data_IF_535249965218
#
_entry.id   IF_535249965218
#
_cell.length_a   1.000
_cell.length_b   1.000
_cell.length_c   1.000
_cell.angle_alpha   90.00
_cell.angle_beta   90.00
_cell.angle_gamma   90.00
#
_symmetry.space_group_name_H-M   'P 1'
#
loop_
_entity.id
_entity.type
_entity.pdbx_description
1 polymer ?
#
# COMPACT_ATOMS: atom_id res chain seq x y z
N UNK A 1 14.40 18.32 -2.94
CA UNK A 1 12.76 17.95 -1.98
C UNK A 1 13.36 16.44 -1.91
N UNK A 2 12.85 16.28 -0.44
CA UNK A 2 12.70 14.64 -0.18
C UNK A 2 11.62 13.87 -0.97
N UNK A 3 12.00 12.58 -1.32
CA UNK A 3 12.06 12.22 -2.32
C UNK A 3 10.89 11.19 -1.50
N UNK A 4 10.87 10.69 -0.69
CA UNK A 4 9.65 10.19 0.60
C UNK A 4 8.11 11.12 0.04
N UNK A 5 8.39 12.18 -0.29
CA UNK A 5 7.38 13.23 -0.66
C UNK A 5 6.74 12.90 -2.14
N UNK A 6 7.48 12.65 -2.83
CA UNK A 6 6.54 11.80 -3.68
C UNK A 6 5.67 10.64 -3.90
N UNK A 7 5.71 10.32 -2.63
CA UNK A 7 5.57 8.64 -2.47
C UNK A 7 3.93 9.12 -1.75
N UNK A 8 3.72 9.60 -0.92
CA UNK A 8 2.85 10.56 -0.20
C UNK A 8 1.41 9.53 -1.11
N UNK A 9 0.30 9.17 -0.56
CA UNK A 9 -0.69 9.47 -0.91
C UNK A 9 -0.76 9.31 -2.86
N UNK A 10 -1.52 9.67 -3.39
CA UNK A 10 -1.52 10.12 -4.77
C UNK A 10 -0.18 10.54 -5.26
N UNK A 11 0.54 10.58 -4.97
CA UNK A 11 1.37 11.37 -5.74
C UNK A 11 2.27 10.66 -6.30
N UNK A 12 2.85 9.09 -5.85
CA UNK A 12 3.37 8.61 -6.94
C UNK A 12 2.73 8.10 -8.02
N UNK A 13 1.65 8.69 -8.87
CA UNK A 13 1.08 8.94 -10.12
C UNK A 13 0.66 10.06 -10.54
N UNK A 14 1.13 10.94 -9.97
CA UNK A 14 1.59 12.56 -10.48
C UNK A 14 2.89 13.30 -10.37
N UNK A 15 3.61 12.24 -10.12
CA UNK A 15 4.53 12.31 -10.03
C UNK A 15 6.26 11.78 -10.06
N UNK A 16 7.03 11.81 -10.83
CA UNK A 16 8.43 10.79 -11.01
C UNK A 16 8.60 9.95 -9.88
N UNK A 17 8.35 8.24 -10.16
CA UNK A 17 8.51 7.78 -8.88
C UNK A 17 10.18 7.14 -9.06
N UNK A 18 11.17 7.91 -7.69
CA UNK A 18 12.39 7.23 -7.95
C UNK A 18 13.00 6.03 -7.66
N UNK A 19 12.57 5.28 -8.82
CA UNK A 19 12.42 3.73 -8.54
C UNK A 19 13.90 2.93 -8.29
N UNK A 20 14.91 3.63 -8.87
CA UNK A 20 16.45 2.55 -8.41
C UNK A 20 16.88 3.69 -7.14
N UNK A 21 16.40 4.29 -6.63
CA UNK A 21 16.79 5.04 -5.20
C UNK A 21 15.35 4.17 -3.83
N UNK A 22 14.29 3.90 -4.48
CA UNK A 22 13.55 3.02 -3.43
C UNK A 22 13.66 1.88 -3.69
N UNK A 23 14.26 0.66 -4.75
CA UNK A 23 14.91 -0.18 -4.48
C UNK A 23 16.17 -0.66 -3.88
N UNK A 24 17.45 0.46 -3.96
CA UNK A 24 18.25 0.74 -3.15
C UNK A 24 18.08 0.37 -1.64
N UNK A 25 17.41 1.33 -1.13
CA UNK A 25 16.63 1.74 0.09
C UNK A 25 15.90 0.02 0.64
N UNK A 26 15.29 -0.36 -0.32
CA UNK A 26 14.39 -1.89 0.23
C UNK A 26 15.25 -3.02 0.10
N UNK A 27 16.69 -2.95 -0.74
CA UNK A 27 17.87 -3.79 -0.48
C UNK A 27 18.36 -4.12 0.63
N UNK A 28 18.54 -2.45 1.53
CA UNK A 28 18.82 -2.49 2.64
C UNK A 28 18.38 -2.18 3.66
N UNK A 29 16.75 -2.81 3.84
CA UNK A 29 15.93 -2.61 4.55
C UNK A 29 15.55 -4.17 5.01
N UNK A 30 15.48 -4.71 6.43
CA UNK A 30 15.14 -5.68 7.17
C UNK A 30 13.78 -6.20 6.74
N UNK A 31 12.96 -6.78 7.16
CA UNK A 31 11.61 -6.99 7.34
C UNK A 31 10.70 -6.43 8.60
N UNK A 32 12.07 -6.45 9.88
CA UNK A 32 11.70 -5.60 10.89
C UNK A 32 11.90 -4.11 10.67
N UNK A 33 12.56 -3.77 10.02
CA UNK A 33 12.72 -2.44 10.25
C UNK A 33 11.39 -1.94 8.93
N UNK A 34 11.04 -2.48 8.25
CA UNK A 34 9.92 -2.23 7.34
C UNK A 34 8.40 -2.55 8.50
N UNK A 35 8.33 -3.79 8.89
CA UNK A 35 6.89 -3.47 10.33
C UNK A 35 7.34 -2.39 10.90
N UNK A 36 8.56 -2.16 11.65
CA UNK A 36 8.45 -0.76 12.74
C UNK A 36 7.95 0.48 11.26
N UNK A 37 8.22 0.43 10.74
CA UNK A 37 7.80 1.61 9.39
C UNK A 37 6.34 1.68 9.25
N UNK A 38 5.93 0.32 9.13
CA UNK A 38 4.48 0.46 8.87
C UNK A 38 3.35 0.66 10.70
N UNK A 39 4.20 0.16 11.32
CA UNK A 39 3.09 0.74 12.55
C UNK A 39 3.46 2.45 12.54
N UNK A 40 4.72 2.99 12.60
CA UNK A 40 5.31 4.29 12.81
C UNK A 40 3.83 4.89 12.03
N UNK A 41 4.12 6.22 12.32
CA UNK A 41 2.91 7.49 12.20
C UNK A 41 3.45 8.80 10.56
N UNK A 42 2.09 8.41 9.61
CA UNK A 42 2.44 9.43 8.42
C UNK A 42 3.78 9.20 7.69
N UNK A 43 4.76 9.81 7.54
CA UNK A 43 6.26 9.49 6.46
C UNK A 43 6.29 7.99 6.64
N UNK A 44 7.15 7.55 7.86
CA UNK A 44 7.55 6.77 8.04
C UNK A 44 6.44 5.50 7.49
N UNK A 45 5.52 5.41 7.85
CA UNK A 45 4.43 4.15 7.57
C UNK A 45 4.42 4.20 5.37
N UNK A 46 4.33 5.47 4.68
CA UNK A 46 4.27 5.41 3.59
C UNK A 46 5.10 4.73 2.99
N UNK A 47 6.27 4.84 3.53
CA UNK A 47 7.69 4.55 3.38
C UNK A 47 7.82 3.21 3.38
N UNK A 48 7.20 2.18 4.99
CA UNK A 48 6.95 1.05 5.42
C UNK A 48 6.13 -0.04 4.40
N UNK A 49 4.70 0.97 3.31
CA UNK A 49 4.17 0.33 2.79
C UNK A 49 4.91 0.40 1.27
N UNK A 50 5.29 1.06 0.69
CA UNK A 50 6.34 0.83 -0.44
C UNK A 50 6.91 0.13 -0.27
N UNK A 51 8.66 -0.25 0.61
CA UNK A 51 9.15 -1.14 0.58
C UNK A 51 8.37 -2.92 1.04
N UNK A 52 7.17 -2.75 1.58
CA UNK A 52 6.54 -3.95 1.50
C UNK A 52 6.07 -4.31 0.34
N UNK A 53 6.41 -3.96 -0.66
CA UNK A 53 5.67 -4.19 -2.01
C UNK A 53 6.27 -5.67 -2.52
N UNK A 54 7.05 -5.84 -2.46
CA UNK A 54 8.20 -7.10 -2.51
C UNK A 54 7.99 -8.27 -1.76
N UNK A 55 7.41 -7.71 -0.45
CA UNK A 55 7.28 -9.06 0.73
C UNK A 55 6.21 -9.03 1.47
N UNK A 56 5.30 -9.11 0.49
CA UNK A 56 3.72 -8.46 1.05
C UNK A 56 3.08 -10.51 2.22
N UNK A 57 3.61 -11.43 1.93
CA UNK A 57 3.48 -12.36 2.54
C UNK A 57 3.93 -12.24 3.69
N UNK A 58 5.39 -12.00 3.62
CA UNK A 58 6.34 -12.17 5.04
C UNK A 58 5.68 -10.66 5.85
N UNK A 59 5.15 -10.35 5.63
CA UNK A 59 4.86 -8.27 6.29
C UNK A 59 3.53 -8.52 6.08
N UNK A 60 2.39 -9.80 6.27
CA UNK A 60 0.91 -9.75 6.25
C UNK A 60 0.08 -8.91 7.39
N UNK A 61 0.67 -9.47 8.55
CA UNK A 61 0.25 -8.96 9.65
C UNK A 61 0.50 -7.67 10.05
N UNK A 62 1.74 -6.74 9.73
CA UNK A 62 1.86 -5.76 10.01
C UNK A 62 1.19 -4.68 8.72
N UNK A 63 0.94 -5.34 7.77
CA UNK A 63 0.44 -4.54 6.58
C UNK A 63 -1.19 -4.22 7.29
N UNK A 64 -2.03 -5.70 7.37
CA UNK A 64 -2.93 -5.80 7.80
C UNK A 64 -3.69 -4.85 9.19
N UNK A 65 -2.43 -4.59 10.15
CA UNK A 65 -2.53 -3.92 11.27
C UNK A 65 -2.37 -2.10 10.83
N UNK A 66 -1.28 -2.01 9.79
CA UNK A 66 -1.31 -1.03 9.84
C UNK A 66 -2.16 -0.14 8.57
N UNK A 67 -2.87 -0.89 7.95
CA UNK A 67 -4.23 -0.77 7.21
C UNK A 67 -5.31 -0.29 8.11
N UNK A 68 -5.73 -0.46 9.37
CA UNK A 68 -6.67 -0.55 10.52
C UNK A 68 -6.67 0.97 11.01
N UNK A 69 -5.18 1.21 11.40
CA UNK A 69 -4.99 2.35 12.30
C UNK A 69 -4.57 3.18 11.27
N UNK A 70 -4.42 3.28 10.17
CA UNK A 70 -3.59 4.29 8.91
C UNK A 70 -5.09 5.41 8.89
N UNK A 71 -4.26 6.36 9.33
CA UNK A 71 -5.15 7.90 9.51
C UNK A 71 -4.74 8.98 7.83
N UNK A 72 -6.09 8.93 7.26
CA UNK A 72 -6.10 9.83 6.14
C UNK A 72 -5.73 9.32 4.80
N UNK A 73 -5.53 10.74 3.91
CA UNK A 73 -5.12 10.65 2.83
C UNK A 73 -3.74 10.36 2.28
N UNK A 74 -2.30 10.74 3.20
CA UNK A 74 -1.57 10.26 2.72
C UNK A 74 -0.61 8.83 3.16
N UNK A 75 -1.60 8.22 3.80
CA UNK A 75 -0.96 6.77 4.00
C UNK A 75 -1.77 5.78 3.83
N UNK A 76 -3.20 6.44 3.58
CA UNK A 76 -4.29 4.85 2.94
C UNK A 76 -4.11 4.92 1.65
N UNK A 77 -3.66 5.48 0.51
CA UNK A 77 -3.75 5.16 -0.50
C UNK A 77 -3.05 4.02 -1.13
N UNK A 78 -1.19 4.62 -0.68
CA UNK A 78 0.17 3.22 -0.45
C UNK A 78 -0.30 2.27 0.07
N UNK A 79 -0.36 2.22 1.59
CA UNK A 79 -1.25 0.65 2.11
C UNK A 79 -2.58 0.14 1.34
N UNK A 80 -3.09 0.62 0.71
CA UNK A 80 -4.24 0.10 0.33
C UNK A 80 -4.16 -0.68 -0.57
N UNK A 81 -3.26 0.11 -1.57
CA UNK A 81 -2.93 -0.44 -3.08
C UNK A 81 -1.71 -1.29 -2.64
N UNK A 82 -0.62 -1.16 -1.75
CA UNK A 82 0.20 -2.57 -1.55
C UNK A 82 -0.64 -3.84 -1.11
N UNK A 83 -1.48 -3.13 -0.07
CA UNK A 83 -2.47 -4.61 0.50
C UNK A 83 -3.27 -5.51 -0.77
N UNK A 84 -3.47 -4.89 -1.76
CA UNK A 84 -4.61 -5.12 -3.09
C UNK A 84 -3.48 -5.78 -4.00
N UNK A 85 -2.20 -5.46 -4.00
CA UNK A 85 -1.28 -6.17 -5.20
C UNK A 85 -0.74 -7.29 -4.46
N UNK A 86 -0.20 -7.43 -2.96
CA UNK A 86 -0.05 -8.77 -2.62
C UNK A 86 -0.19 -9.50 -1.28
N UNK A 87 -1.85 -8.81 -0.78
CA UNK A 87 -2.73 -9.60 -0.32
C UNK A 87 -3.55 -10.34 -0.68
N UNK A 88 -4.13 -9.52 -1.44
CA UNK A 88 -5.79 -9.56 -2.67
C UNK A 88 -7.20 -10.18 -1.45
N UNK A 89 -7.57 -10.98 -1.47
CA UNK A 89 -8.58 -11.01 -0.74
C UNK A 89 -8.58 -10.81 0.48
N UNK A 90 -7.40 -11.31 1.29
CA UNK A 90 -6.88 -11.04 2.66
C UNK A 90 -7.30 -10.11 3.29
N UNK A 91 -6.91 -8.92 2.49
CA UNK A 91 -6.98 -7.57 2.81
C UNK A 91 -8.39 -7.42 2.83
N UNK A 92 -9.57 -7.33 2.52
CA UNK A 92 -11.00 -7.35 2.49
C UNK A 92 -11.68 -7.02 3.72
N UNK A 93 -10.93 -7.56 4.79
CA UNK A 93 -11.28 -6.84 6.19
C UNK A 93 -10.95 -5.90 6.79
N UNK A 94 -9.65 -5.51 6.68
CA UNK A 94 -9.00 -4.41 6.92
C UNK A 94 -9.08 -3.31 6.50
N UNK A 95 -9.48 -3.19 5.12
CA UNK A 95 -9.92 -2.29 4.04
C UNK A 95 -11.40 -2.15 4.24
N UNK A 96 -12.02 -2.56 4.91
CA UNK A 96 -13.84 -3.03 5.04
C UNK A 96 -13.66 -2.07 6.46
N UNK A 97 -12.96 -2.16 7.67
CA UNK A 97 -13.09 -2.04 8.62
C UNK A 97 -12.11 -0.14 8.42
N UNK A 98 -11.06 0.02 7.45
CA UNK A 98 -10.63 1.15 7.31
C UNK A 98 -11.94 2.24 6.45
N UNK A 99 -12.66 1.34 6.20
CA UNK A 99 -13.40 2.64 5.20
C UNK A 99 -14.47 2.75 5.92
N UNK A 100 -15.27 2.07 6.64
CA UNK A 100 -16.04 2.08 7.91
C UNK A 100 -15.36 3.14 9.23
N UNK A 101 -14.19 3.34 9.17
CA UNK A 101 -13.82 4.61 10.40
C UNK A 101 -14.07 5.60 9.33
N UNK A 102 -13.24 5.45 8.09
CA UNK A 102 -13.31 7.17 7.36
C UNK A 102 -14.61 7.60 6.57
N UNK A 103 -15.83 6.69 6.59
CA UNK A 103 -16.72 7.47 6.72
C UNK A 103 -17.05 7.79 8.48
N UNK A 104 -16.73 7.61 9.40
CA UNK A 104 -17.26 7.63 10.68
C UNK A 104 -16.40 9.18 10.98
N UNK A 105 -15.08 9.34 10.63
CA UNK A 105 -14.32 9.83 11.02
C UNK A 105 -13.80 11.44 10.06
N UNK A 106 -14.47 10.79 8.97
CA UNK A 106 -14.08 11.55 7.66
C UNK A 106 -12.55 12.18 7.46
N UNK A 107 -11.69 10.84 6.85
CA UNK A 107 -9.98 10.57 7.06
C UNK A 107 -10.02 11.01 5.75
N UNK A 108 -10.78 10.68 4.78
CA UNK A 108 -10.48 11.59 3.22
C UNK A 108 -10.28 10.72 2.28
N UNK A 109 -10.02 9.03 2.69
CA UNK A 109 -9.92 8.17 1.56
C UNK A 109 -10.94 7.60 0.86
N UNK A 110 -12.08 7.04 1.63
CA UNK A 110 -13.34 6.62 1.49
C UNK A 110 -13.44 5.77 -0.08
N UNK A 111 -13.55 7.14 -1.02
CA UNK A 111 -13.66 6.78 -2.39
C UNK A 111 -12.56 6.14 -3.15
N UNK A 112 -11.25 6.32 -2.70
CA UNK A 112 -10.10 5.14 -2.75
C UNK A 112 -10.16 4.18 -2.51
N UNK A 113 -10.87 3.92 -1.17
CA UNK A 113 -10.40 2.41 -0.52
C UNK A 113 -11.24 1.56 -0.96
N UNK A 114 -12.99 2.48 -1.55
CA UNK A 114 -14.23 1.06 -1.57
C UNK A 114 -13.38 1.36 -3.49
N UNK A 115 -12.51 1.88 -4.54
CA UNK A 115 -11.94 1.33 -5.88
C UNK A 115 -11.28 0.46 -5.24
N UNK A 116 -10.52 0.03 -4.36
CA UNK A 116 -9.71 -1.11 -4.01
C UNK A 116 -10.58 -1.95 -3.74
N UNK A 117 -11.26 -1.74 -3.16
CA UNK A 117 -12.29 -2.96 -2.72
C UNK A 117 -13.28 -3.55 -3.86
N UNK A 118 -13.70 -2.54 -5.27
CA UNK A 118 -13.84 -2.62 -6.42
C UNK A 118 -12.96 -3.41 -7.04
N UNK A 119 -12.13 -3.53 -6.64
CA UNK A 119 -10.84 -4.20 -7.47
C UNK A 119 -11.03 -5.75 -6.59
N UNK A 120 -11.40 -5.84 -5.79
CA UNK A 120 -11.53 -7.07 -4.96
C UNK A 120 -12.78 -7.91 -5.00
N UNK A 121 -13.77 -7.47 -6.01
CA UNK A 121 -14.77 -7.96 -6.13
C UNK A 121 -15.86 -7.80 -4.91
N UNK A 122 -15.43 -6.88 -4.10
CA UNK A 122 -16.46 -6.51 -3.33
C UNK A 122 -17.05 -5.25 -3.74
N UNK A 123 -18.52 -5.93 -3.74
CA UNK A 123 -19.62 -4.56 -3.69
C UNK A 123 -20.57 -5.04 -3.43
N UNK A 124 -21.85 -4.02 -2.82
CA UNK A 124 -21.62 -2.47 -3.18
C UNK A 124 -21.39 -2.11 -1.75
N UNK A 125 -20.17 -1.25 -2.09
CA UNK A 125 -19.15 -0.42 -0.83
C UNK A 125 -19.87 0.71 0.05
N UNK A 126 -20.79 0.54 -0.43
CA UNK A 126 -21.75 2.45 0.18
C UNK A 126 -21.50 3.69 -0.37
N UNK A 127 -20.26 3.33 -0.95
CA UNK A 127 -19.61 4.51 -1.41
C UNK A 127 -19.27 4.78 -3.67
N UNK A 128 -19.55 6.10 -3.40
CA UNK A 128 -19.47 6.56 -5.09
C UNK A 128 -18.30 6.75 -5.68
N UNK A 129 -18.03 5.70 -6.08
CA UNK A 129 -16.62 5.88 -7.20
C UNK A 129 -16.72 6.24 -8.25
N UNK A 130 -15.86 7.66 -8.55
CA UNK A 130 -15.64 8.24 -9.61
C UNK A 130 -14.52 7.17 -10.58
N UNK A 131 -14.42 7.94 -11.75
CA UNK A 131 -13.30 7.37 -12.58
C UNK A 131 -11.85 7.60 -12.41
N UNK A 132 -12.04 8.91 -11.58
CA UNK A 132 -10.55 9.17 -11.01
C UNK A 132 -10.15 8.17 -9.91
N UNK A 133 -10.78 7.89 -8.89
CA UNK A 133 -10.62 6.99 -8.21
C UNK A 133 -9.71 5.52 -8.59
N UNK A 134 -10.61 5.23 -10.05
CA UNK A 134 -10.47 3.51 -10.43
C UNK A 134 -9.04 3.74 -11.14
N UNK A 135 -8.78 4.98 -11.72
CA UNK A 135 -7.65 5.23 -12.38
C UNK A 135 -6.09 5.52 -11.44
N UNK A 136 -6.80 6.09 -10.76
CA UNK A 136 -5.44 6.40 -9.08
C UNK A 136 -5.09 4.48 -8.87
N UNK A 137 -5.84 3.77 -8.86
CA UNK A 137 -5.52 2.51 -8.46
C UNK A 137 -5.27 1.93 -9.07
N UNK A 138 -5.21 2.11 -10.70
CA UNK A 138 -4.55 1.41 -11.68
C UNK A 138 -3.03 2.19 -11.51
N UNK A 139 -2.85 3.03 -11.89
CA UNK A 139 -1.47 3.64 -11.18
C UNK A 139 -0.40 3.49 -10.46
N UNK A 140 -1.49 3.90 -9.03
CA UNK A 140 -0.72 2.99 -8.02
C UNK A 140 -0.46 1.75 -8.22
N UNK A 141 -1.15 0.80 -8.57
CA UNK A 141 -0.73 -0.63 -8.79
C UNK A 141 0.38 -1.01 -9.32
N UNK A 142 0.62 -0.07 -10.59
CA UNK A 142 1.88 -0.21 -11.58
C UNK A 142 2.69 0.29 -10.73
N UNK A 143 2.69 1.13 -10.22
CA UNK A 143 4.12 1.73 -8.88
C UNK A 143 4.18 0.25 -8.24
N UNK A 144 3.52 -0.12 -7.10
CA UNK A 144 3.67 -1.84 -6.80
C UNK A 144 4.11 -2.70 -6.90
N UNK A 145 3.56 -3.03 -8.26
CA UNK A 145 3.97 -4.19 -8.93
C UNK A 145 5.71 -3.65 -9.42
N UNK A 146 6.27 -2.32 -9.83
CA UNK A 146 7.36 -2.31 -10.10
C UNK A 146 8.78 -2.19 -8.87
N UNK A 147 8.24 -2.10 -7.59
CA UNK A 147 8.88 -1.76 -6.81
C UNK A 147 9.12 -3.53 -6.27
N UNK A 148 8.28 -4.16 -6.32
CA UNK A 148 7.88 -6.02 -6.22
C UNK A 148 8.98 -6.76 -7.03
N UNK A 149 9.31 -6.23 -7.90
CA UNK A 149 9.76 -6.86 -8.92
C UNK A 149 11.53 -6.78 -7.92
N UNK A 150 11.72 -6.34 -7.92
CA UNK A 150 13.19 -5.99 -6.60
C UNK A 150 13.42 -6.95 -6.31
N UNK A 151 12.81 -7.94 -5.81
CA UNK A 151 13.31 -9.15 -5.36
C UNK A 151 13.92 -10.07 -5.70
N UNK A 152 15.22 -10.35 -5.50
CA UNK A 152 15.67 -11.83 -6.32
C UNK A 152 15.08 -12.97 -5.98
N UNK A 153 14.65 -13.67 -6.65
CA UNK A 153 13.99 -15.13 -6.67
C UNK A 153 15.36 -15.73 -5.68
N UNK A 154 14.74 -16.05 -4.38
CA UNK A 154 15.73 -16.87 -3.64
C UNK A 154 15.69 -18.53 -4.11
N UNK A 155 16.60 -18.57 -4.93
CA UNK A 155 16.28 -20.03 -5.38
C UNK A 155 15.88 -21.52 -4.73
N UNK A 156 15.09 -22.39 -5.01
CA UNK A 156 14.51 -23.15 -4.10
C UNK A 156 15.62 -23.97 -3.65
N UNK A 157 16.30 -24.29 -4.50
CA UNK A 157 17.05 -25.32 -4.47
C UNK A 157 18.73 -25.16 -3.81
N UNK A 158 18.30 -25.00 -1.95
CA UNK A 158 19.42 -24.77 -1.25
C UNK A 158 18.78 -25.95 0.17
N UNK A 159 17.99 -26.81 0.28
CA UNK A 159 17.74 -27.95 0.77
C UNK A 159 17.86 -29.55 0.10
N UNK A 160 18.89 -29.99 -0.48
CA UNK A 160 19.37 -30.95 -0.13
C UNK A 160 20.84 -31.38 -0.10
#
# INVERSE_FOLDING_TARGET
MPFYLAMMGLNAVRHGVPFDALREVARGTTDDEVAELLASHWRPRVMGAWLASGRTQRLEAALLESLETSLGTLTAPPLATVALHGLGAKAVPSLTTYLRLDLEHRRGSASFVAAVLERLDVTPTGVAIGDRDRRAVDGMLIVARRLAKAEPEIPLDAAN
#
